data_IF_669538178359
#
_entry.id   IF_669538178359
#
_cell.length_a   1.000
_cell.length_b   1.000
_cell.length_c   1.000
_cell.angle_alpha   90.00
_cell.angle_beta   90.00
_cell.angle_gamma   90.00
#
_symmetry.space_group_name_H-M   'P 1'
#
loop_
_entity.id
_entity.type
_entity.pdbx_description
1 polymer ?
#
# COMPACT_ATOMS: atom_id res chain seq x y z
N UNK A 1 56.38 4.26 4.69
CA UNK A 1 55.72 5.28 4.57
C UNK A 1 55.15 5.75 3.09
N UNK A 2 53.94 6.31 2.82
CA UNK A 2 53.07 6.78 3.67
C UNK A 2 51.87 6.65 2.93
N UNK A 3 50.44 5.87 2.86
CA UNK A 3 49.25 5.97 2.45
C UNK A 3 48.39 7.31 2.51
N UNK A 4 47.90 8.25 1.99
CA UNK A 4 47.05 9.37 2.06
C UNK A 4 45.60 8.99 1.99
N UNK A 5 45.24 8.47 3.06
CA UNK A 5 43.52 8.62 3.30
C UNK A 5 42.71 9.16 2.08
N UNK A 6 41.84 8.41 1.63
CA UNK A 6 40.65 8.15 1.37
C UNK A 6 39.63 8.18 2.54
N UNK A 7 39.83 9.43 2.85
CA UNK A 7 38.00 9.37 3.22
C UNK A 7 36.91 9.46 2.68
N UNK A 8 36.76 8.00 3.23
CA UNK A 8 35.42 7.33 2.70
C UNK A 8 34.63 7.99 3.68
N UNK A 9 33.73 8.73 3.74
CA UNK A 9 32.41 9.23 4.28
C UNK A 9 31.45 8.06 3.62
N UNK A 10 31.35 6.63 4.37
CA UNK A 10 30.45 5.86 4.38
C UNK A 10 29.61 7.03 4.88
N UNK A 11 28.62 6.88 3.91
CA UNK A 11 27.19 6.98 4.99
C UNK A 11 27.59 6.03 6.27
N UNK A 12 27.08 7.17 7.28
CA UNK A 12 26.88 6.24 9.27
C UNK A 12 26.08 5.42 8.84
N UNK A 13 26.42 4.11 8.30
CA UNK A 13 25.40 3.08 8.00
C UNK A 13 25.85 2.51 9.62
N UNK A 14 24.70 2.81 10.37
CA UNK A 14 25.08 2.70 12.20
C UNK A 14 25.46 0.60 11.14
N UNK A 15 26.10 -0.08 11.80
CA UNK A 15 25.95 -1.51 11.88
C UNK A 15 25.29 -2.02 12.69
N UNK A 16 24.25 -2.83 11.59
CA UNK A 16 22.65 -3.18 12.15
C UNK A 16 21.63 -3.30 11.06
N UNK A 17 20.67 -3.73 10.90
CA UNK A 17 19.60 -3.81 10.02
C UNK A 17 19.01 -2.35 10.36
N UNK A 18 18.81 -1.39 9.20
CA UNK A 18 17.74 -0.30 9.41
C UNK A 18 16.09 -0.79 9.69
N UNK A 19 15.59 -1.86 9.78
CA UNK A 19 14.51 -2.23 9.42
C UNK A 19 14.26 -2.30 11.46
N UNK A 20 15.68 -2.51 11.96
CA UNK A 20 15.55 -3.12 13.50
C UNK A 20 15.14 -1.91 14.22
N UNK A 21 14.86 -0.61 13.74
CA UNK A 21 15.16 0.82 14.42
C UNK A 21 13.42 0.81 14.75
N UNK A 22 13.29 1.30 16.31
CA UNK A 22 11.89 1.28 16.28
C UNK A 22 11.24 1.82 15.49
N UNK A 23 11.23 3.10 14.78
CA UNK A 23 10.59 3.79 14.22
C UNK A 23 9.42 3.16 13.06
N UNK A 24 10.98 2.28 12.10
CA UNK A 24 10.29 1.06 10.72
C UNK A 24 9.19 -0.03 11.77
N UNK A 25 9.71 -0.76 12.76
CA UNK A 25 9.22 -1.20 13.70
C UNK A 25 7.66 -1.24 14.26
N UNK A 26 7.75 0.05 14.34
CA UNK A 26 6.20 1.03 14.87
C UNK A 26 5.28 0.96 13.24
N UNK A 27 6.07 1.53 11.93
CA UNK A 27 5.40 1.63 10.86
C UNK A 27 4.93 0.73 10.04
N UNK A 28 5.42 -0.31 10.39
CA UNK A 28 5.45 -1.50 9.35
C UNK A 28 4.30 -2.29 10.48
N UNK A 29 4.03 -2.53 11.29
CA UNK A 29 3.54 -3.18 12.36
C UNK A 29 1.71 -1.84 12.27
N UNK A 30 1.14 -0.78 11.36
CA UNK A 30 0.45 -0.06 11.68
C UNK A 30 0.61 0.87 13.09
N UNK A 31 1.55 0.90 13.62
CA UNK A 31 1.51 1.71 14.61
C UNK A 31 2.18 3.04 14.25
N UNK A 32 1.27 3.87 13.89
CA UNK A 32 1.83 5.19 12.67
C UNK A 32 2.36 6.30 13.75
N UNK A 33 0.85 6.36 14.94
CA UNK A 33 1.48 6.95 16.06
C UNK A 33 2.82 7.17 16.73
N UNK A 34 3.07 5.89 17.07
CA UNK A 34 4.08 5.80 17.83
C UNK A 34 5.36 5.83 16.82
N UNK A 35 5.33 5.08 15.62
CA UNK A 35 6.11 5.76 14.49
C UNK A 35 6.64 6.83 14.10
N UNK A 36 5.86 7.99 14.11
CA UNK A 36 5.50 9.25 14.18
C UNK A 36 6.56 9.77 14.96
N UNK A 37 5.94 9.50 16.72
CA UNK A 37 7.41 10.10 18.18
C UNK A 37 8.43 9.22 17.38
N UNK A 38 8.83 8.41 17.08
CA UNK A 38 10.04 7.75 16.99
C UNK A 38 10.58 8.36 16.10
N UNK A 39 10.29 8.64 14.74
CA UNK A 39 11.29 9.52 13.72
C UNK A 39 11.41 11.10 13.89
N UNK A 40 10.34 11.39 14.70
CA UNK A 40 10.64 12.75 15.03
C UNK A 40 11.64 13.20 16.24
N UNK A 41 11.40 12.18 17.40
CA UNK A 41 12.91 11.86 18.47
C UNK A 41 14.48 11.65 17.27
N UNK A 42 14.01 10.62 16.48
CA UNK A 42 15.21 10.56 15.86
C UNK A 42 15.67 11.89 15.11
N UNK A 43 15.04 12.68 14.67
CA UNK A 43 15.18 14.21 13.70
C UNK A 43 15.33 14.72 14.80
N UNK A 44 15.01 14.95 15.70
CA UNK A 44 16.04 15.92 16.38
C UNK A 44 17.47 15.96 17.90
N UNK A 45 17.59 13.92 17.33
CA UNK A 45 18.76 14.18 17.45
C UNK A 45 20.09 14.37 16.73
N UNK A 46 19.23 13.82 15.08
CA UNK A 46 20.19 13.82 13.65
C UNK A 46 19.58 15.07 12.97
N UNK A 47 19.21 16.70 13.45
CA UNK A 47 18.43 17.51 12.51
C UNK A 47 19.22 17.61 11.53
N UNK A 48 20.29 17.63 10.90
CA UNK A 48 21.24 17.59 9.66
C UNK A 48 20.40 16.71 8.76
N UNK A 49 20.29 15.23 9.30
CA UNK A 49 19.89 14.67 7.91
C UNK A 49 18.80 14.42 7.28
N UNK A 50 17.99 14.22 5.95
CA UNK A 50 17.53 14.53 5.09
C UNK A 50 16.33 13.47 4.90
N UNK A 51 16.98 11.92 5.30
CA UNK A 51 16.03 10.68 5.03
C UNK A 51 15.24 10.52 6.74
N UNK A 52 15.28 10.98 7.71
CA UNK A 52 14.65 11.21 9.09
C UNK A 52 13.52 11.97 8.28
N UNK A 53 13.46 12.86 7.89
CA UNK A 53 12.22 13.92 7.65
C UNK A 53 11.41 13.09 6.81
N UNK A 54 12.26 12.30 5.64
CA UNK A 54 11.00 11.60 4.65
C UNK A 54 10.69 10.50 5.35
N UNK A 55 11.11 9.83 6.30
CA UNK A 55 10.20 8.80 7.10
C UNK A 55 9.17 9.38 7.84
N UNK A 56 9.12 10.70 8.96
CA UNK A 56 8.13 11.53 8.88
C UNK A 56 7.10 12.15 7.99
N UNK A 57 7.49 11.95 6.74
CA UNK A 57 6.13 12.58 6.08
C UNK A 57 5.80 11.24 5.34
N UNK A 58 6.77 10.52 5.06
CA UNK A 58 5.59 8.86 4.70
C UNK A 58 5.30 8.11 5.96
N UNK A 59 5.34 8.37 7.02
CA UNK A 59 4.32 8.00 8.21
C UNK A 59 2.71 8.77 8.34
N UNK A 60 3.42 10.11 7.89
CA UNK A 60 2.19 11.01 7.65
C UNK A 60 1.61 10.27 6.64
N UNK A 61 1.10 10.27 5.71
CA UNK A 61 0.54 9.92 4.26
C UNK A 61 -0.19 8.24 4.39
N UNK A 62 1.18 7.54 5.58
CA UNK A 62 0.07 6.40 5.10
C UNK A 62 -0.77 5.78 6.59
N UNK A 63 -0.29 6.85 7.81
CA UNK A 63 -1.26 7.20 8.50
C UNK A 63 -2.45 7.81 7.60
N UNK A 64 -2.90 8.58 7.16
CA UNK A 64 -4.25 8.87 6.37
C UNK A 64 -4.73 7.74 5.70
N UNK A 65 -3.76 6.94 4.51
CA UNK A 65 -4.11 5.93 4.15
C UNK A 65 -4.86 4.61 5.16
N UNK A 66 -4.12 4.79 6.25
CA UNK A 66 -4.75 3.41 7.14
C UNK A 66 -5.88 3.85 7.63
N UNK A 67 -6.05 5.22 8.05
CA UNK A 67 -7.35 6.07 8.85
C UNK A 67 -9.04 6.02 7.49
N UNK A 68 -8.35 5.80 6.40
CA UNK A 68 -9.05 5.96 5.37
C UNK A 68 -9.42 4.43 4.93
N UNK A 69 -8.52 3.53 4.97
CA UNK A 69 -9.06 2.25 4.35
C UNK A 69 -8.30 2.11 2.89
N UNK A 70 -7.42 2.84 2.48
CA UNK A 70 -6.99 2.96 0.93
C UNK A 70 -5.42 2.09 1.59
N UNK A 71 -5.01 1.81 2.58
CA UNK A 71 -4.19 0.39 2.43
C UNK A 71 -4.49 -0.79 2.58
N UNK A 72 -5.85 -1.08 2.95
CA UNK A 72 -6.36 -2.73 2.83
C UNK A 72 -6.63 -3.31 0.93
N UNK A 73 -5.60 -4.19 0.75
CA UNK A 73 -5.95 -4.55 -0.60
C UNK A 73 -6.98 -4.88 -1.27
N UNK A 74 -6.61 -5.18 -2.64
CA UNK A 74 -7.92 -5.21 -3.95
C UNK A 74 -8.97 -6.08 -3.26
N UNK A 75 -9.45 -6.31 -2.11
CA UNK A 75 -10.68 -7.14 -1.68
C UNK A 75 -11.65 -7.02 -2.17
N UNK A 76 -12.02 -6.22 -3.05
CA UNK A 76 -12.78 -5.53 -3.30
C UNK A 76 -13.06 -4.45 -4.69
N UNK A 77 -12.16 -4.07 -5.66
CA UNK A 77 -12.31 -3.72 -6.97
C UNK A 77 -11.51 -4.92 -7.69
N UNK A 78 -12.60 -5.70 -8.76
CA UNK A 78 -11.96 -6.30 -10.17
C UNK A 78 -11.80 -5.32 -11.11
N UNK A 79 -11.70 -3.70 -10.52
CA UNK A 79 -11.15 -3.14 -11.53
C UNK A 79 -10.30 -2.07 -11.45
N UNK A 80 -9.22 -1.56 -12.23
CA UNK A 80 -8.47 -0.12 -11.63
C UNK A 80 -8.75 0.46 -10.79
N UNK A 81 -8.02 0.28 -9.28
CA UNK A 81 -8.44 1.25 -8.51
C UNK A 81 -7.61 2.65 -7.91
N UNK A 82 -6.22 2.37 -8.68
CA UNK A 82 -5.71 4.15 -8.53
C UNK A 82 -6.29 5.11 -9.13
N UNK A 83 -7.22 5.26 -9.60
CA UNK A 83 -7.81 6.53 -10.71
C UNK A 83 -9.32 6.60 -10.13
N UNK A 84 -10.18 6.05 -9.55
CA UNK A 84 -11.04 6.45 -9.00
C UNK A 84 -11.48 6.36 -7.67
N UNK A 85 -10.05 6.03 -6.58
CA UNK A 85 -10.50 6.43 -5.30
C UNK A 85 -10.57 7.57 -4.72
N UNK A 86 -11.92 7.90 -3.66
CA UNK A 86 -12.44 8.90 -3.19
C UNK A 86 -10.75 9.99 -2.72
N UNK A 87 -10.97 11.10 -2.82
CA UNK A 87 -10.07 12.28 -2.48
C UNK A 87 -9.27 12.05 -0.79
N UNK A 88 -8.36 11.30 -0.73
CA UNK A 88 -8.01 11.45 0.84
C UNK A 88 -7.91 12.75 1.51
N UNK A 89 -8.80 13.36 2.35
CA UNK A 89 -8.69 14.51 2.69
C UNK A 89 -8.02 14.41 4.44
N UNK A 90 -6.73 14.65 4.74
CA UNK A 90 -6.22 14.83 6.12
C UNK A 90 -6.70 16.54 6.49
N UNK A 91 -6.46 16.31 7.80
CA UNK A 91 -6.81 17.59 8.35
C UNK A 91 -5.42 18.63 7.98
N UNK A 92 -6.02 20.35 8.29
CA UNK A 92 -5.15 21.41 8.14
C UNK A 92 -3.75 20.94 8.51
N UNK A 93 -3.57 20.31 9.65
CA UNK A 93 -2.32 20.33 10.37
C UNK A 93 -1.47 19.06 10.17
N UNK A 94 -2.43 18.12 9.66
CA UNK A 94 -1.31 17.05 8.91
C UNK A 94 -1.10 16.80 7.32
N UNK A 95 -1.81 18.17 6.86
CA UNK A 95 -1.13 18.53 5.76
C UNK A 95 0.46 19.54 5.78
N UNK A 96 0.15 20.30 7.00
CA UNK A 96 1.14 21.37 7.05
C UNK A 96 2.13 20.20 7.47
N UNK A 97 2.45 19.55 8.30
CA UNK A 97 3.36 18.70 9.20
C UNK A 97 3.82 17.55 7.97
N UNK A 98 3.29 17.54 7.07
CA UNK A 98 3.49 16.82 5.85
C UNK A 98 4.60 17.48 4.56
N UNK A 99 3.88 18.77 4.50
CA UNK A 99 4.86 19.65 3.83
C UNK A 99 5.89 20.28 4.35
N UNK A 100 6.17 20.55 5.98
CA UNK A 100 7.15 20.84 6.56
C UNK A 100 8.01 19.88 6.66
N UNK A 101 7.76 19.06 6.50
CA UNK A 101 8.88 17.51 6.79
C UNK A 101 9.94 17.27 5.35
N UNK A 102 8.52 17.40 4.34
CA UNK A 102 8.97 17.05 2.69
C UNK A 102 10.00 18.44 2.17
N UNK A 103 9.76 19.52 2.69
CA UNK A 103 10.06 20.78 2.77
C UNK A 103 12.02 20.81 3.23
N UNK A 104 11.79 20.69 4.69
CA UNK A 104 13.14 19.91 4.95
C UNK A 104 14.19 19.10 4.69
N UNK A 105 13.30 18.06 4.40
CA UNK A 105 14.31 16.70 3.67
C UNK A 105 14.85 17.16 2.30
N UNK A 106 13.56 17.95 1.30
CA UNK A 106 14.41 18.42 0.33
C UNK A 106 15.61 19.73 0.52
N UNK A 107 15.13 20.57 1.17
CA UNK A 107 16.25 21.66 1.44
C UNK A 107 17.86 20.81 2.03
N UNK A 108 17.90 20.27 3.28
CA UNK A 108 19.03 19.27 3.21
C UNK A 108 19.47 18.35 2.10
N UNK A 109 18.64 17.75 1.55
CA UNK A 109 20.02 17.10 1.06
C UNK A 109 20.10 17.96 -0.93
N UNK A 110 18.90 19.49 -0.63
CA UNK A 110 19.69 20.24 -1.86
C UNK A 110 21.01 20.89 -1.15
N UNK A 111 21.31 21.12 -0.36
CA UNK A 111 22.20 21.45 0.31
C UNK A 111 23.77 20.89 0.50
N UNK A 112 22.98 19.18 0.64
CA UNK A 112 24.24 18.55 0.43
C UNK A 112 25.03 18.16 -1.11
N UNK A 113 23.70 18.30 -2.05
CA UNK A 113 23.68 18.44 -3.79
C UNK A 113 24.75 19.71 -4.40
N UNK A 114 24.17 20.35 -3.78
CA UNK A 114 25.34 21.46 -3.79
C UNK A 114 26.79 21.41 -3.64
N UNK A 115 27.06 20.75 -2.42
CA UNK A 115 28.39 20.53 -2.18
C UNK A 115 28.93 19.38 -2.85
N UNK A 116 28.67 18.38 -2.79
CA UNK A 116 28.65 17.12 -3.71
C UNK A 116 27.61 16.60 -4.80
N UNK A 117 27.44 17.01 -6.35
CA UNK A 117 26.29 16.29 -7.04
C UNK A 117 25.91 15.54 -7.39
N UNK A 118 26.95 14.35 -6.32
CA UNK A 118 27.55 12.87 -6.70
C UNK A 118 27.06 12.14 -5.12
N UNK A 119 26.76 12.57 -3.95
CA UNK A 119 26.30 12.30 -2.95
C UNK A 119 25.10 11.45 -2.73
N UNK A 120 25.48 9.57 -2.75
CA UNK A 120 24.61 9.03 -3.18
C UNK A 120 23.47 8.98 -2.16
N UNK A 121 23.86 9.26 -0.78
CA UNK A 121 22.33 9.42 0.47
C UNK A 121 21.78 11.00 0.09
N UNK A 122 22.22 11.88 -0.33
CA UNK A 122 21.48 13.19 -0.82
C UNK A 122 20.75 13.06 -2.10
N UNK A 123 21.00 12.19 -2.65
CA UNK A 123 20.38 11.95 -4.07
C UNK A 123 19.43 10.88 -3.75
N UNK A 124 19.94 9.66 -2.89
CA UNK A 124 18.31 9.09 -2.42
C UNK A 124 17.68 9.62 -1.94
N UNK A 125 17.89 10.36 -0.66
CA UNK A 125 16.47 11.18 -0.18
C UNK A 125 16.26 12.07 -0.95
N UNK A 126 16.59 13.07 -1.65
CA UNK A 126 15.89 13.73 -2.62
C UNK A 126 15.14 13.07 -3.53
N UNK A 127 15.30 11.78 -4.04
CA UNK A 127 14.63 11.16 -4.63
C UNK A 127 13.43 10.56 -3.84
N UNK A 128 13.71 10.06 -3.02
CA UNK A 128 12.31 9.50 -1.80
C UNK A 128 11.31 11.02 -1.62
N UNK A 129 12.26 11.94 -1.11
CA UNK A 129 11.01 12.96 -1.14
C UNK A 129 10.22 13.54 -2.28
N UNK A 130 10.63 13.25 -3.63
CA UNK A 130 9.75 13.93 -4.77
C UNK A 130 9.17 12.51 -4.72
N UNK A 131 9.36 11.35 -4.66
CA UNK A 131 8.43 10.29 -4.58
C UNK A 131 7.43 10.31 -3.38
N UNK A 132 7.51 10.58 -2.08
CA UNK A 132 6.54 11.43 -1.45
C UNK A 132 5.29 12.30 -2.03
N UNK A 133 6.46 13.26 -2.27
CA UNK A 133 5.52 14.76 -3.03
C UNK A 133 4.25 14.13 -4.19
N UNK A 134 4.90 12.99 -5.21
CA UNK A 134 4.41 12.76 -6.05
C UNK A 134 2.96 12.08 -5.73
N UNK A 135 3.21 10.88 -4.77
CA UNK A 135 2.06 10.35 -4.24
C UNK A 135 0.89 11.23 -3.28
N UNK A 136 1.69 11.79 -2.60
CA UNK A 136 0.70 12.98 -1.72
C UNK A 136 -0.26 14.02 -3.14
N UNK A 137 0.36 14.46 -4.03
CA UNK A 137 -0.35 15.19 -5.32
C UNK A 137 -0.86 13.97 -5.74
N UNK A 138 -0.91 13.07 -6.16
CA UNK A 138 -1.81 12.04 -6.97
C UNK A 138 -2.66 11.55 -5.92
N UNK A 139 -2.60 11.16 -4.62
CA UNK A 139 -3.53 10.48 -3.61
C UNK A 139 -4.41 11.90 -2.58
N UNK A 140 -3.72 13.04 -2.49
CA UNK A 140 -4.30 14.18 -1.73
C UNK A 140 -4.82 14.99 -2.73
N UNK A 141 -3.92 15.77 -3.36
CA UNK A 141 -4.60 16.88 -3.93
C UNK A 141 -5.21 16.57 -5.50
N UNK A 142 -5.27 15.34 -5.81
CA UNK A 142 -5.27 15.15 -7.35
C UNK A 142 -4.82 16.23 -8.26
N UNK A 143 -3.70 16.21 -8.11
CA UNK A 143 -2.88 16.91 -9.22
C UNK A 143 -1.62 16.12 -9.79
N UNK A 144 -2.32 15.89 -10.85
CA UNK A 144 -1.92 14.37 -11.74
C UNK A 144 -0.32 14.88 -12.77
N UNK A 145 -0.32 16.36 -12.99
CA UNK A 145 1.18 16.81 -13.70
C UNK A 145 2.10 17.00 -12.47
N UNK A 146 1.67 17.75 -11.15
CA UNK A 146 2.64 17.66 -10.19
C UNK A 146 3.35 16.57 -10.19
N UNK A 147 1.99 15.60 -9.67
CA UNK A 147 2.40 13.83 -9.56
C UNK A 147 3.50 13.25 -10.46
N UNK A 148 3.06 13.43 -11.54
CA UNK A 148 3.94 12.63 -12.80
C UNK A 148 5.21 13.55 -13.04
N UNK A 149 5.51 15.08 -13.07
CA UNK A 149 6.92 16.00 -12.59
C UNK A 149 7.76 15.01 -11.69
N UNK A 150 6.96 15.40 -10.29
CA UNK A 150 7.90 14.66 -9.58
C UNK A 150 8.15 13.17 -9.70
N UNK A 151 7.19 12.12 -9.76
CA UNK A 151 7.62 11.46 -10.27
C UNK A 151 8.99 10.50 -10.91
N UNK A 152 8.93 11.87 -12.09
CA UNK A 152 9.75 11.93 -12.81
C UNK A 152 11.39 11.99 -12.48
N UNK A 153 11.05 13.12 -11.09
CA UNK A 153 12.53 13.54 -10.79
C UNK A 153 12.87 12.37 -9.47
N UNK A 154 12.06 11.98 -8.97
CA UNK A 154 12.31 10.76 -8.60
C UNK A 154 13.14 9.80 -9.12
N UNK A 155 12.46 9.24 -10.01
CA UNK A 155 13.12 8.28 -11.16
C UNK A 155 14.78 9.16 -11.55
N UNK A 156 14.93 10.17 -12.14
CA UNK A 156 16.32 10.86 -12.38
C UNK A 156 17.29 10.21 -11.39
N UNK A 157 16.81 10.90 -10.11
CA UNK A 157 18.07 10.36 -9.20
C UNK A 157 18.13 9.60 -8.27
N UNK A 158 17.20 8.75 -8.68
CA UNK A 158 17.50 7.29 -8.30
C UNK A 158 18.48 6.30 -9.38
N UNK A 159 18.09 6.41 -10.95
CA UNK A 159 18.77 6.28 -12.06
C UNK A 159 20.42 6.53 -12.05
N UNK A 160 20.55 7.88 -11.37
CA UNK A 160 22.08 8.87 -11.21
C UNK A 160 22.58 7.66 -10.14
N UNK A 161 22.00 7.55 -9.28
CA UNK A 161 22.26 6.41 -7.64
C UNK A 161 23.05 5.24 -8.41
N UNK A 162 22.25 4.23 -9.39
CA UNK A 162 22.17 3.39 -9.86
C UNK A 162 23.63 3.60 -11.09
N UNK A 163 23.78 4.36 -11.45
CA UNK A 163 25.03 4.66 -12.54
C UNK A 163 26.26 4.86 -11.65
N UNK A 164 26.15 5.89 -10.83
CA UNK A 164 27.53 6.26 -9.57
C UNK A 164 27.93 5.31 -8.63
N UNK A 165 27.13 3.76 -7.85
CA UNK A 165 26.91 2.61 -7.12
C UNK A 165 25.91 1.84 -7.93
N UNK A 166 26.46 1.10 -8.94
CA UNK A 166 25.17 -0.19 -9.21
C UNK A 166 25.27 -1.15 -8.23
N UNK A 167 25.83 -1.53 -6.95
CA UNK A 167 25.17 -2.39 -5.91
C UNK A 167 24.54 -1.59 -5.04
N UNK A 168 23.69 -0.35 -5.01
CA UNK A 168 22.94 0.37 -4.45
C UNK A 168 22.04 -0.35 -5.11
N UNK A 169 21.32 -1.25 -4.26
CA UNK A 169 20.29 -2.38 -5.06
C UNK A 169 18.75 -1.57 -4.48
N UNK A 170 18.74 -0.77 -3.43
CA UNK A 170 17.50 -0.24 -2.61
C UNK A 170 16.90 0.92 -3.92
N UNK A 171 17.92 1.61 -4.57
CA UNK A 171 17.36 2.51 -5.77
C UNK A 171 17.15 2.20 -6.92
N UNK A 172 17.04 0.83 -7.13
CA UNK A 172 16.40 -0.18 -8.37
C UNK A 172 14.79 -0.10 -7.85
N UNK A 173 14.04 0.50 -6.69
CA UNK A 173 12.42 0.33 -6.44
C UNK A 173 11.74 0.83 -7.53
N UNK A 174 12.56 2.36 -7.42
CA UNK A 174 11.57 3.36 -8.39
C UNK A 174 11.41 2.22 -9.94
N UNK A 175 12.85 2.31 -10.35
CA UNK A 175 12.83 1.79 -11.28
C UNK A 175 11.90 0.43 -11.35
N UNK A 176 11.92 -0.38 -10.78
CA UNK A 176 11.01 -2.02 -10.79
C UNK A 176 9.93 -1.44 -11.02
N UNK A 177 9.03 -0.60 -10.45
CA UNK A 177 7.79 -0.12 -10.56
C UNK A 177 7.52 0.71 -11.50
N UNK A 178 8.70 1.57 -12.16
CA UNK A 178 8.14 2.51 -13.54
C UNK A 178 8.50 1.42 -14.35
N UNK A 179 8.94 0.71 -14.51
CA UNK A 179 9.02 -0.92 -15.59
C UNK A 179 7.88 -1.17 -15.77
N UNK A 180 7.50 -1.83 -14.44
CA UNK A 180 5.90 -2.56 -14.50
C UNK A 180 4.65 -1.74 -15.07
N UNK A 181 4.33 -0.82 -14.16
CA UNK A 181 3.54 0.61 -14.89
C UNK A 181 3.57 0.80 -16.35
N UNK A 182 4.85 1.54 -16.60
CA UNK A 182 4.59 1.70 -18.39
C UNK A 182 4.37 0.21 -18.69
N UNK A 183 4.68 -0.24 -18.30
CA UNK A 183 5.17 -1.99 -19.35
C UNK A 183 3.64 -2.99 -18.87
N UNK A 184 2.80 -1.91 -18.02
CA UNK A 184 1.00 -2.46 -18.04
C UNK A 184 0.09 -1.62 -18.41
N UNK A 185 0.39 -0.64 -18.97
CA UNK A 185 -0.37 0.28 -20.11
C UNK A 185 -1.10 -0.30 -20.70
N UNK A 186 -2.24 0.34 -21.60
CA UNK A 186 -2.86 -0.63 -22.80
C UNK A 186 -2.03 0.04 -24.08
N UNK A 187 -1.99 -0.17 -24.86
CA UNK A 187 -1.44 -0.15 -26.11
C UNK A 187 -1.31 0.92 -26.88
N UNK A 188 -2.47 1.54 -26.91
CA UNK A 188 -2.31 3.04 -27.34
C UNK A 188 -1.69 4.38 -26.47
N UNK A 189 -1.67 3.96 -24.92
CA UNK A 189 -1.00 4.34 -23.86
C UNK A 189 0.32 4.40 -23.72
N UNK A 190 0.97 2.84 -24.31
CA UNK A 190 2.32 2.68 -24.65
C UNK A 190 2.66 3.09 -25.16
N UNK A 191 1.93 2.85 -26.54
CA UNK A 191 2.49 4.64 -27.85
C UNK A 191 2.56 5.54 -27.49
N UNK A 192 1.75 6.55 -27.45
CA UNK A 192 1.76 7.30 -27.03
C UNK A 192 3.14 7.63 -25.79
N UNK A 193 3.20 7.14 -24.84
CA UNK A 193 4.44 7.28 -23.72
C UNK A 193 5.89 6.58 -24.75
N UNK A 194 5.92 5.86 -25.84
CA UNK A 194 7.12 5.90 -25.83
C UNK A 194 7.62 6.76 -26.99
N UNK A 195 6.93 7.57 -27.82
CA UNK A 195 7.07 8.63 -28.46
C UNK A 195 7.30 9.90 -27.44
N UNK A 196 7.22 9.83 -26.41
CA UNK A 196 7.40 10.50 -24.87
C UNK A 196 8.65 10.14 -24.30
N UNK A 197 9.06 9.14 -25.04
CA UNK A 197 10.83 8.56 -24.28
C UNK A 197 10.35 7.41 -23.17
N UNK A 198 9.17 7.37 -22.62
CA UNK A 198 8.70 6.20 -21.92
C UNK A 198 8.72 4.74 -22.38
N UNK A 199 9.74 4.15 -21.61
CA UNK A 199 9.84 2.70 -22.05
C UNK A 199 9.58 1.91 -21.17
N UNK A 200 8.90 0.64 -20.97
CA UNK A 200 8.53 -0.14 -19.44
C UNK A 200 8.56 -1.52 -20.26
N UNK A 201 9.05 -2.37 -19.30
CA UNK A 201 9.00 -4.13 -19.46
C UNK A 201 8.05 -4.20 -18.21
N UNK A 202 6.74 -4.96 -18.14
CA UNK A 202 6.57 -5.81 -17.37
C UNK A 202 7.18 -6.26 -16.49
N UNK A 203 7.90 -7.60 -17.13
CA UNK A 203 8.21 -8.86 -16.38
C UNK A 203 9.49 -8.26 -15.87
N UNK A 204 10.31 -7.22 -16.38
CA UNK A 204 11.41 -6.77 -15.70
C UNK A 204 10.90 -5.89 -14.91
N UNK A 205 10.02 -5.38 -14.65
CA UNK A 205 9.73 -4.62 -13.38
C UNK A 205 9.53 -5.63 -12.14
N UNK A 206 8.62 -6.64 -12.41
CA UNK A 206 8.93 -7.78 -11.02
C UNK A 206 10.33 -8.36 -10.97
N UNK A 207 11.07 -8.75 -11.97
CA UNK A 207 12.06 -9.30 -11.60
C UNK A 207 13.06 -7.49 -10.84
N UNK A 208 12.93 -6.90 -11.39
CA UNK A 208 14.13 -5.74 -10.30
C UNK A 208 13.05 -5.54 -9.03
N UNK A 209 12.07 -5.59 -9.17
CA UNK A 209 11.26 -5.55 -7.86
C UNK A 209 11.63 -6.66 -6.94
N UNK A 210 11.86 -7.95 -7.16
CA UNK A 210 11.94 -9.48 -6.66
C UNK A 210 13.61 -9.27 -6.15
N UNK A 211 14.10 -8.19 -6.96
CA UNK A 211 15.70 -8.42 -6.56
C UNK A 211 16.00 -7.63 -5.42
N UNK A 212 15.12 -6.31 -5.42
CA UNK A 212 15.48 -5.33 -3.89
C UNK A 212 14.60 -6.06 -3.10
N UNK A 213 13.31 -6.71 -3.24
CA UNK A 213 12.71 -7.67 -1.93
C UNK A 213 13.82 -8.40 -1.52
N UNK A 214 14.60 -9.04 -2.14
CA UNK A 214 15.17 -9.95 -1.33
C UNK A 214 17.13 -9.85 -1.29
N UNK A 215 17.82 -8.29 -1.58
CA UNK A 215 19.06 -7.74 -1.95
C UNK A 215 19.03 -6.35 -1.12
N UNK A 216 17.81 -5.49 -1.19
CA UNK A 216 17.82 -4.69 -0.33
C UNK A 216 17.62 -4.15 0.75
N UNK A 217 18.43 -3.44 1.37
CA UNK A 217 18.54 -3.01 2.60
C UNK A 217 17.46 -2.13 3.11
N UNK A 218 17.15 -0.93 2.56
CA UNK A 218 16.41 -0.15 3.28
C UNK A 218 15.10 -0.35 2.49
N UNK A 219 14.48 -0.91 0.92
CA UNK A 219 13.20 -0.81 0.55
C UNK A 219 12.94 -2.25 0.12
N UNK A 220 13.78 -3.50 1.46
CA UNK A 220 13.41 -4.40 1.37
C UNK A 220 11.60 -4.77 1.41
N UNK A 221 11.83 -4.35 2.13
CA UNK A 221 9.67 -4.78 3.06
C UNK A 221 8.90 -3.86 2.10
N UNK A 222 9.27 -2.48 1.49
CA UNK A 222 8.59 -1.51 0.78
C UNK A 222 8.48 -2.52 -0.93
N UNK A 223 9.61 -3.12 -1.04
CA UNK A 223 9.28 -4.02 -2.35
C UNK A 223 8.73 -5.06 -2.34
N UNK A 224 8.93 -6.15 -1.14
CA UNK A 224 7.99 -7.65 -0.87
C UNK A 224 6.25 -6.53 -1.10
N UNK A 225 6.38 -5.54 -0.23
CA UNK A 225 4.71 -5.16 -0.06
C UNK A 225 3.82 -5.07 -1.50
N UNK A 226 5.19 -4.29 -2.25
CA UNK A 226 4.30 -3.51 -3.79
C UNK A 226 4.61 -4.96 -4.17
N UNK A 227 5.48 -5.53 -4.32
CA UNK A 227 5.80 -7.26 -5.70
C UNK A 227 4.40 -7.86 -5.10
N UNK A 228 3.67 -8.28 -3.42
CA UNK A 228 2.83 -9.17 -3.48
C UNK A 228 1.64 -8.53 -4.03
N UNK A 229 1.15 -7.31 -4.17
CA UNK A 229 0.06 -6.45 -4.83
C UNK A 229 0.31 -6.77 -6.37
N UNK A 230 1.79 -6.87 -7.07
CA UNK A 230 1.62 -6.72 -8.73
C UNK A 230 1.19 -8.23 -8.73
N UNK A 231 1.72 -9.36 -8.07
CA UNK A 231 1.86 -10.62 -8.29
C UNK A 231 0.68 -11.17 -7.77
N UNK A 232 -0.39 -10.49 -7.16
CA UNK A 232 -1.72 -10.68 -7.34
C UNK A 232 -2.53 -10.29 -7.93
N UNK A 233 -2.10 -9.16 -8.92
CA UNK A 233 -3.11 -8.31 -9.96
C UNK A 233 -2.45 -9.80 -11.48
N UNK A 234 -1.64 -9.85 -11.49
CA UNK A 234 -0.99 -10.48 -12.55
C UNK A 234 -0.92 -12.42 -12.43
N UNK A 235 -2.03 -12.59 -10.96
CA UNK A 235 -2.26 -14.17 -11.17
C UNK A 235 -1.44 -14.95 -10.70
N UNK A 236 -0.04 -14.53 -10.29
CA UNK A 236 0.34 -15.25 -9.32
C UNK A 236 0.96 -15.18 -7.88
N UNK A 237 -0.33 -15.86 -7.54
CA UNK A 237 -0.41 -15.54 -5.79
C UNK A 237 0.39 -16.77 -5.41
N UNK A 238 0.28 -17.66 -6.12
CA UNK A 238 2.06 -18.44 -5.09
C UNK A 238 3.02 -18.23 -5.08
N UNK A 239 3.30 -16.86 -5.24
CA UNK A 239 4.75 -16.28 -5.69
C UNK A 239 4.55 -14.96 -4.85
N UNK A 240 3.45 -14.59 -4.35
CA UNK A 240 3.22 -13.41 -2.82
C UNK A 240 2.76 -14.02 -1.66
N UNK A 241 2.48 -15.39 -1.82
CA UNK A 241 2.44 -16.23 -0.27
C UNK A 241 3.74 -16.29 0.19
N UNK A 242 4.91 -16.68 -0.20
CA UNK A 242 6.15 -16.62 0.28
C UNK A 242 6.54 -15.31 0.58
N UNK A 243 6.56 -14.44 0.44
CA UNK A 243 6.62 -12.65 0.65
C UNK A 243 5.59 -12.49 2.14
N UNK A 244 4.63 -12.51 1.49
CA UNK A 244 3.62 -12.43 2.46
C UNK A 244 3.94 -13.18 4.23
N UNK A 245 4.32 -14.72 4.00
CA UNK A 245 4.56 -14.89 5.15
C UNK A 245 5.45 -14.74 5.93
N UNK A 246 6.73 -14.44 5.35
CA UNK A 246 7.93 -13.77 5.70
C UNK A 246 7.25 -12.15 6.34
N UNK A 247 7.00 -11.85 5.93
CA UNK A 247 6.56 -10.24 6.59
C UNK A 247 5.58 -10.35 7.22
N UNK A 248 4.28 -11.33 7.43
CA UNK A 248 3.93 -11.42 8.75
C UNK A 248 4.53 -12.28 9.89
N UNK A 249 5.77 -12.98 9.44
CA UNK A 249 6.66 -13.18 10.71
C UNK A 249 7.41 -12.02 11.26
N UNK A 250 7.86 -11.19 10.22
CA UNK A 250 8.73 -10.38 10.47
C UNK A 250 8.03 -8.83 11.42
N UNK A 251 6.38 -8.89 11.15
CA UNK A 251 5.95 -7.51 11.54
C UNK A 251 4.39 -8.36 11.94
N UNK A 252 4.07 -9.14 13.30
CA UNK A 252 3.25 -9.86 14.01
C UNK A 252 2.20 -9.07 14.18
N UNK A 253 2.34 -8.05 14.33
CA UNK A 253 1.12 -7.26 14.90
C UNK A 253 0.71 -6.22 13.88
N UNK A 254 0.94 -6.20 12.19
CA UNK A 254 0.40 -6.29 11.08
C UNK A 254 -0.74 -7.30 10.69
N UNK A 255 -2.00 -6.80 11.15
CA UNK A 255 -2.90 -7.78 10.48
C UNK A 255 -3.32 -7.72 9.16
N UNK A 256 -3.63 -6.55 8.52
CA UNK A 256 -3.20 -6.35 6.59
C UNK A 256 -2.84 -7.50 6.40
N UNK A 257 -1.24 -7.93 6.48
CA UNK A 257 -0.48 -8.65 5.59
C UNK A 257 -0.76 -10.07 6.11
N UNK A 258 -1.78 -10.25 7.31
CA UNK A 258 -2.36 -12.00 7.20
C UNK A 258 -3.44 -11.71 6.56
N UNK A 259 -4.43 -10.64 6.32
CA UNK A 259 -5.54 -10.29 5.53
C UNK A 259 -5.22 -10.86 4.10
N UNK A 260 -4.08 -10.15 3.83
CA UNK A 260 -3.68 -9.87 2.03
C UNK A 260 -3.36 -11.50 2.20
N UNK A 261 -2.58 -12.42 3.38
CA UNK A 261 -2.32 -13.79 3.12
C UNK A 261 -3.92 -15.09 2.61
N UNK A 262 -4.58 -14.59 3.64
CA UNK A 262 -5.78 -14.90 3.44
C UNK A 262 -6.14 -15.15 2.20
N UNK A 263 -6.54 -14.06 1.61
CA UNK A 263 -6.98 -13.21 0.11
C UNK A 263 -5.99 -14.52 -0.92
N UNK A 264 -4.94 -14.70 -0.91
CA UNK A 264 -3.74 -15.35 -1.49
C UNK A 264 -4.08 -16.95 -1.77
N UNK A 265 -4.48 -17.17 -0.29
CA UNK A 265 -5.02 -18.76 -0.60
C UNK A 265 -6.56 -18.50 -1.21
N UNK A 266 -7.32 -17.58 -0.89
CA UNK A 266 -8.70 -17.67 -1.81
C UNK A 266 -8.26 -17.64 -3.01
N UNK A 267 -7.30 -16.87 -3.25
CA UNK A 267 -7.14 -16.66 -5.17
C UNK A 267 -6.58 -18.10 -5.85
N UNK A 268 -5.65 -18.71 -4.80
CA UNK A 268 -5.06 -20.11 -4.87
C UNK A 268 -6.09 -21.13 -5.07
N UNK A 269 -7.35 -21.19 -4.76
CA UNK A 269 -8.55 -22.44 -4.91
C UNK A 269 -8.31 -22.88 -3.18
N UNK A 270 -7.07 -22.42 -2.44
CA UNK A 270 -7.23 -23.21 -0.99
C UNK A 270 -8.65 -22.87 0.41
N UNK A 271 -9.42 -22.56 0.22
CA UNK A 271 -10.24 -22.22 1.25
C UNK A 271 -10.13 -22.73 2.46
N UNK A 272 -9.09 -23.44 2.83
CA UNK A 272 -9.04 -24.33 4.14
C UNK A 272 -8.03 -23.59 4.66
N UNK A 273 -7.13 -23.01 3.88
CA UNK A 273 -5.48 -22.44 4.19
C UNK A 273 -6.33 -21.21 4.76
N UNK A 274 -7.04 -20.28 3.87
CA UNK A 274 -7.76 -18.98 3.68
C UNK A 274 -8.54 -18.93 5.08
N UNK A 275 -9.40 -19.70 5.36
CA UNK A 275 -10.36 -19.91 6.37
C UNK A 275 -9.50 -19.69 7.51
N UNK A 276 -8.61 -20.97 7.99
CA UNK A 276 -7.34 -21.02 8.95
C UNK A 276 -6.38 -19.27 9.33
N UNK A 277 -5.82 -18.94 8.35
CA UNK A 277 -5.69 -17.49 8.45
C UNK A 277 -6.46 -16.42 9.11
N UNK A 278 -7.64 -16.36 8.45
CA UNK A 278 -8.80 -15.75 9.19
C UNK A 278 -8.84 -15.89 11.04
N UNK A 279 -9.33 -17.35 10.71
CA UNK A 279 -9.55 -17.71 12.86
C UNK A 279 -8.26 -17.11 13.49
N UNK A 280 -7.11 -17.47 12.96
CA UNK A 280 -5.87 -16.93 13.61
C UNK A 280 -6.15 -15.37 13.71
N UNK A 281 -6.31 -14.79 12.62
CA UNK A 281 -6.45 -13.13 13.15
C UNK A 281 -7.76 -12.90 14.36
N UNK A 282 -8.76 -13.85 13.82
CA UNK A 282 -10.29 -13.88 15.14
C UNK A 282 -9.41 -14.06 15.96
N UNK A 283 -8.79 -14.72 16.18
CA UNK A 283 -8.19 -15.68 17.69
C UNK A 283 -6.99 -14.57 18.21
N UNK A 284 -6.55 -13.72 17.47
CA UNK A 284 -5.79 -12.97 17.89
C UNK A 284 -6.16 -11.58 18.46
N UNK A 285 -7.22 -10.85 17.76
CA UNK A 285 -8.26 -10.77 17.95
C UNK A 285 -9.35 -10.28 19.31
N UNK A 286 -9.58 -11.84 19.60
CA UNK A 286 -10.34 -11.87 20.58
C UNK A 286 -9.02 -12.18 21.87
N UNK A 287 -8.09 -12.41 22.29
CA UNK A 287 -6.93 -12.60 23.10
C UNK A 287 -6.68 -10.82 23.36
N UNK A 288 -6.67 -10.03 22.59
CA UNK A 288 -6.60 -8.48 22.37
C UNK A 288 -5.01 -8.69 22.29
N UNK A 289 -4.39 -9.23 21.14
CA UNK A 289 -3.02 -9.31 20.88
C UNK A 289 -2.42 -7.91 20.39
N UNK A 290 -1.10 -7.86 20.67
CA UNK A 290 -0.77 -6.29 20.34
C UNK A 290 -0.87 -6.28 18.70
N UNK A 291 -1.53 -5.05 17.91
CA UNK A 291 -1.73 -4.89 16.60
C UNK A 291 -3.14 -4.82 16.42
N UNK A 292 -4.09 -5.89 17.45
CA UNK A 292 -5.01 -6.65 16.96
C UNK A 292 -6.24 -5.83 17.69
N UNK A 293 -6.20 -5.06 18.92
CA UNK A 293 -6.96 -4.30 19.08
C UNK A 293 -7.93 -3.18 18.45
N UNK A 294 -7.28 -2.44 17.77
CA UNK A 294 -8.16 -1.58 16.58
C UNK A 294 -8.87 -2.61 15.57
N UNK A 295 -8.42 -3.69 15.20
CA UNK A 295 -9.13 -4.20 14.06
C UNK A 295 -10.58 -4.64 14.60
N UNK A 296 -11.37 -4.24 13.87
CA UNK A 296 -13.23 -4.17 14.06
C UNK A 296 -13.43 -5.90 13.64
N UNK A 297 -14.45 -6.40 14.78
CA UNK A 297 -15.02 -8.00 14.49
C UNK A 297 -15.18 -7.66 13.13
N UNK A 298 -16.16 -7.11 12.52
CA UNK A 298 -17.02 -6.95 11.31
C UNK A 298 -15.81 -6.64 9.98
N UNK A 299 -14.26 -6.43 10.47
CA UNK A 299 -13.63 -6.35 9.47
C UNK A 299 -13.19 -7.57 9.13
N UNK A 300 -12.87 -8.80 10.34
CA UNK A 300 -13.04 -9.96 10.10
C UNK A 300 -13.96 -10.53 9.17
N UNK A 301 -14.97 -10.33 9.58
CA UNK A 301 -16.07 -10.69 8.97
C UNK A 301 -16.53 -10.15 8.00
N UNK A 302 -15.88 -9.40 7.82
CA UNK A 302 -16.31 -8.93 6.40
C UNK A 302 -15.28 -9.74 4.84
N UNK A 303 -13.62 -9.92 5.30
CA UNK A 303 -13.16 -10.91 4.47
C UNK A 303 -13.44 -12.31 4.61
N UNK A 304 -13.95 -13.10 5.56
CA UNK A 304 -14.46 -14.32 5.87
C UNK A 304 -16.10 -14.11 5.15
N UNK A 305 -16.59 -13.28 5.15
CA UNK A 305 -18.32 -13.40 4.09
C UNK A 305 -17.90 -13.51 2.75
N UNK A 306 -17.00 -12.52 2.30
CA UNK A 306 -16.35 -12.19 0.52
C UNK A 306 -15.54 -13.79 0.08
N UNK A 307 -14.75 -14.34 1.37
CA UNK A 307 -14.31 -15.87 0.66
C UNK A 307 -15.69 -16.13 0.72
N UNK A 308 -15.88 -16.97 1.78
CA UNK A 308 -17.30 -17.76 1.44
C UNK A 308 -18.26 -17.58 0.43
N UNK A 309 -18.49 -16.72 -0.20
CA UNK A 309 -19.15 -16.29 -1.18
C UNK A 309 -18.50 -16.87 -2.35
N UNK A 310 -17.55 -16.56 -2.81
CA UNK A 310 -16.97 -16.98 -3.59
C UNK A 310 -16.58 -18.60 -3.79
N UNK A 311 -16.95 -18.86 -2.83
CA UNK A 311 -17.02 -20.72 -2.43
C UNK A 311 -18.33 -21.21 -2.74
N UNK A 312 -19.16 -20.59 -2.79
CA UNK A 312 -20.91 -20.72 -2.86
C UNK A 312 -21.30 -21.30 -1.46
N UNK A 313 -20.37 -20.98 -0.02
CA UNK A 313 -21.07 -21.45 0.99
C UNK A 313 -21.81 -20.22 1.69
N UNK A 314 -22.95 -19.87 1.15
CA UNK A 314 -23.72 -18.47 0.69
C UNK A 314 -24.66 -17.77 2.49
N UNK A 315 -25.01 -19.50 3.36
CA UNK A 315 -25.56 -19.56 4.22
C UNK A 315 -24.66 -18.68 5.07
N UNK A 316 -23.25 -19.18 5.30
CA UNK A 316 -22.52 -18.68 6.27
C UNK A 316 -21.80 -17.18 5.70
N UNK A 317 -21.70 -16.61 4.59
CA UNK A 317 -21.48 -15.69 3.57
C UNK A 317 -22.36 -14.83 4.10
N UNK A 318 -23.93 -15.16 4.41
CA UNK A 318 -24.85 -14.70 4.48
C UNK A 318 -25.30 -13.84 6.12
N UNK A 319 -24.79 -14.56 6.57
CA UNK A 319 -24.53 -14.10 8.10
C UNK A 319 -23.66 -13.30 8.74
N UNK A 320 -22.48 -13.62 7.64
CA UNK A 320 -21.37 -12.75 8.62
C UNK A 320 -21.57 -11.41 7.19
N UNK A 321 -22.39 -11.38 6.40
CA UNK A 321 -22.83 -10.03 5.72
C UNK A 321 -23.43 -9.42 6.59
N UNK A 322 -24.93 -9.98 7.29
CA UNK A 322 -25.58 -9.23 8.01
C UNK A 322 -24.84 -8.38 9.01
N UNK A 323 -24.32 -9.38 9.51
CA UNK A 323 -23.31 -8.86 10.99
C UNK A 323 -22.45 -7.52 10.76
N UNK A 324 -21.62 -7.55 9.10
CA UNK A 324 -20.97 -6.52 8.71
C UNK A 324 -21.98 -5.18 8.80
N UNK A 325 -22.99 -5.36 7.82
CA UNK A 325 -24.04 -4.19 7.19
C UNK A 325 -25.13 -3.80 8.57
N UNK A 326 -24.77 -4.46 9.95
CA UNK A 326 -25.46 -4.09 11.23
C UNK A 326 -24.81 -2.90 11.43
N UNK A 327 -23.61 -2.83 11.17
CA UNK A 327 -22.63 -1.97 12.38
C UNK A 327 -21.48 -1.21 11.29
N UNK A 328 -21.99 -0.42 9.74
CA UNK A 328 -21.60 -0.36 9.10
C UNK A 328 -21.07 1.43 9.63
N UNK A 329 -21.83 1.89 10.70
CA UNK A 329 -21.32 3.13 10.65
C UNK A 329 -20.17 3.28 11.49
N UNK A 330 -19.99 2.07 12.17
CA UNK A 330 -18.28 2.02 12.83
C UNK A 330 -17.09 1.37 11.54
N UNK A 331 -17.54 1.64 10.53
CA UNK A 331 -16.49 1.05 9.40
C UNK A 331 -16.21 2.06 8.37
N UNK A 332 -14.88 1.70 7.63
CA UNK A 332 -14.56 2.59 6.73
C UNK A 332 -15.63 2.24 5.34
N UNK A 333 -15.60 3.55 4.47
CA UNK A 333 -16.67 3.49 3.50
C UNK A 333 -16.83 2.48 2.56
N UNK A 334 -15.52 1.98 2.22
CA UNK A 334 -15.19 0.67 1.48
C UNK A 334 -15.47 -0.65 2.05
N UNK A 335 -15.64 -0.85 3.26
CA UNK A 335 -16.13 -1.67 3.81
C UNK A 335 -17.76 -2.21 3.88
N UNK A 336 -18.36 -0.91 4.42
CA UNK A 336 -19.54 -0.81 4.56
C UNK A 336 -20.13 -0.42 3.04
N UNK A 337 -19.86 0.03 1.95
CA UNK A 337 -20.93 -0.22 0.89
C UNK A 337 -20.86 -1.49 -0.52
N UNK A 338 -19.48 -2.07 0.40
CA UNK A 338 -19.27 -3.26 -0.23
C UNK A 338 -19.65 -4.17 0.14
N UNK A 339 -19.99 -4.35 1.68
CA UNK A 339 -21.01 -5.41 2.31
C UNK A 339 -22.47 -5.41 1.80
N UNK A 340 -22.87 -4.00 1.75
CA UNK A 340 -24.34 -3.89 1.31
C UNK A 340 -24.54 -4.48 0.03
N UNK A 341 -23.82 -4.13 -0.92
CA UNK A 341 -23.29 -5.02 -2.51
C UNK A 341 -23.44 -6.25 -2.59
N UNK A 342 -22.57 -7.03 -1.63
CA UNK A 342 -22.31 -8.15 -0.93
C UNK A 342 -23.80 -9.21 -0.82
N UNK A 343 -24.28 -7.96 0.28
CA UNK A 343 -25.09 -8.62 0.70
C UNK A 343 -26.35 -9.25 -0.12
N UNK A 344 -26.82 -7.53 -1.16
CA UNK A 344 -27.88 -7.95 -2.26
C UNK A 344 -27.50 -9.34 -3.45
N UNK A 345 -25.93 -9.22 -4.03
CA UNK A 345 -25.72 -10.40 -4.44
C UNK A 345 -25.37 -11.97 -3.49
N UNK A 346 -25.61 -12.19 -2.38
CA UNK A 346 -26.30 -13.34 -1.93
C UNK A 346 -27.90 -13.70 -1.76
N UNK A 347 -28.41 -12.64 -1.42
CA UNK A 347 -30.19 -12.63 -1.65
C UNK A 347 -30.35 -12.84 -3.09
N UNK A 348 -29.73 -12.57 -4.11
CA UNK A 348 -30.20 -12.71 -5.55
C UNK A 348 -30.37 -13.76 -5.81
N UNK A 349 -28.78 -14.61 -5.79
CA UNK A 349 -28.41 -15.92 -5.25
C UNK A 349 -29.41 -17.04 -4.52
N UNK A 350 -29.92 -16.24 -3.77
CA UNK A 350 -30.80 -17.29 -2.82
C UNK A 350 -32.20 -17.21 -3.32
N UNK A 351 -32.28 -16.60 -4.25
CA UNK A 351 -34.18 -16.00 -5.10
C UNK A 351 -34.65 -14.75 -4.04
N UNK A 352 -34.06 -14.18 -3.38
CA UNK A 352 -34.68 -13.57 -1.98
C UNK A 352 -35.24 -11.75 -2.53
N UNK A 353 -35.46 -11.80 -3.57
CA UNK A 353 -34.98 -10.28 -5.07
C UNK A 353 -35.30 -9.26 -3.97
N UNK A 354 -36.12 -9.09 -3.00
CA UNK A 354 -36.94 -8.06 -2.30
C UNK A 354 -35.97 -7.81 -1.57
N UNK A 355 -35.08 -8.28 -0.63
CA UNK A 355 -34.14 -8.03 0.22
C UNK A 355 -32.59 -7.79 -0.53
N UNK A 356 -32.66 -8.39 -1.60
CA UNK A 356 -31.45 -7.86 -2.38
C UNK A 356 -31.50 -6.38 -3.28
N UNK A 357 -33.02 -6.08 -3.47
CA UNK A 357 -33.46 -5.22 -3.59
C UNK A 357 -33.01 -3.71 -3.02
N UNK A 358 -33.60 -4.04 -1.31
CA UNK A 358 -33.34 -2.88 -0.45
C UNK A 358 -31.67 -3.16 0.27
N UNK A 359 -30.49 -4.20 0.15
CA UNK A 359 -29.33 -3.95 0.29
C UNK A 359 -28.46 -3.37 -0.93
N UNK A 360 -29.01 -3.30 -2.29
CA UNK A 360 -28.08 -2.55 -3.50
C UNK A 360 -28.62 -1.16 -2.85
N UNK A 361 -29.94 -0.56 -2.83
CA UNK A 361 -30.43 0.82 -1.88
C UNK A 361 -29.63 1.06 -1.18
N UNK A 362 -28.94 0.37 -0.14
CA UNK A 362 -28.18 1.03 1.11
C UNK A 362 -27.12 0.93 0.33
N UNK A 363 -26.67 -0.18 0.00
CA UNK A 363 -25.24 0.58 -1.05
C UNK A 363 -24.99 1.84 -1.72
N UNK A 364 -25.97 2.54 -2.47
CA UNK A 364 -25.95 3.15 -3.03
C UNK A 364 -26.43 4.69 -2.57
N UNK A 365 -26.78 4.36 -1.08
CA UNK A 365 -27.19 5.43 -0.26
C UNK A 365 -25.73 5.86 0.52
N UNK A 366 -24.79 4.75 0.61
CA UNK A 366 -23.88 5.17 1.75
C UNK A 366 -22.70 5.93 1.05
N UNK A 367 -22.40 5.09 -0.17
CA UNK A 367 -21.53 5.57 -0.95
C UNK A 367 -21.96 6.31 -2.94
N UNK A 368 -22.81 6.46 -2.94
CA UNK A 368 -23.75 7.21 -4.07
C UNK A 368 -22.76 7.05 -5.67
N UNK A 369 -21.29 7.74 -5.00
CA UNK A 369 -19.93 8.07 -5.86
C UNK A 369 -19.05 6.76 -5.98
N UNK A 370 -19.09 5.65 -5.43
CA UNK A 370 -18.32 4.33 -5.23
C UNK A 370 -18.74 3.92 -6.51
N UNK A 371 -17.30 2.53 -7.30
CA UNK A 371 -17.81 1.72 -7.71
C UNK A 371 -18.93 0.78 -7.61
N UNK A 372 -18.83 0.18 -5.92
CA UNK A 372 -19.81 -0.65 -5.45
C UNK A 372 -21.10 -0.17 -5.96
N UNK A 373 -21.26 1.25 -5.63
CA UNK A 373 -22.67 1.94 -6.24
C UNK A 373 -23.24 2.19 -7.23
N UNK A 374 -22.38 1.88 -8.29
CA UNK A 374 -22.53 2.13 -9.94
C UNK A 374 -22.75 0.66 -10.15
N UNK A 375 -22.40 -0.72 -9.73
CA UNK A 375 -22.32 -2.12 -9.53
C UNK A 375 -23.81 -2.36 -8.84
N UNK A 376 -24.60 -1.53 -7.62
CA UNK A 376 -25.36 -2.04 -6.77
C UNK A 376 -26.44 -1.43 -8.23
N UNK A 377 -26.79 -0.01 -8.49
CA UNK A 377 -27.59 0.52 -9.36
C UNK A 377 -27.64 -0.36 -10.70
N UNK A 378 -26.66 -1.27 -11.03
CA UNK A 378 -26.65 -2.01 -12.39
C UNK A 378 -27.97 -3.32 -11.72
N UNK A 379 -27.39 -3.61 -10.29
CA UNK A 379 -28.13 -4.82 -10.00
C UNK A 379 -29.53 -4.58 -9.52
N UNK A 380 -29.72 -4.03 -9.51
CA UNK A 380 -31.62 -3.23 -9.10
C UNK A 380 -32.11 -3.24 -10.18
N UNK A 381 -31.31 -3.11 -11.35
CA UNK A 381 -32.12 -3.38 -12.47
C UNK A 381 -32.29 -4.62 -13.20
N UNK A 382 -31.28 -5.08 -13.28
CA UNK A 382 -30.76 -6.34 -13.39
C UNK A 382 -30.13 -7.78 -12.48
N UNK A 383 -30.91 -8.79 -11.88
CA UNK A 383 -30.73 -9.60 -10.73
C UNK A 383 -29.14 -9.84 -10.99
N UNK A 384 -28.66 -10.33 -9.75
CA UNK A 384 -27.11 -10.43 -9.70
C UNK A 384 -26.89 -12.36 -10.37
N UNK A 385 -26.68 -12.98 -11.33
CA UNK A 385 -26.36 -13.89 -11.49
C UNK A 385 -24.77 -14.42 -11.63
N UNK A 386 -24.11 -15.85 -11.45
CA UNK A 386 -22.64 -16.19 -11.25
C UNK A 386 -22.46 -16.60 -13.11
#
# INVERSE_FOLDING_TARGET
>A
MLVPLVASWAADVQPGDPLAEPGFQHFYNLEYDEALAAFTAEAAKNPSRPDVYNHIAQTIVFRDMYRSGALESELVTSTNPFLRRPKLNPGAAEQKEFWDAIGRAMQLAGDRLKQNPNDVGALYAMGVSYGLRANYNFLVRKAWLDALSDATSARKMHNKITELDPNFVDARLVQGLHDYVVGSLPFGWKFLGFLAGYRGDREQGIRTLKLVAEKGRINRVDAAVLLSAILRREKRAGEAVSLLNDLSQRFPRNFLVRLELAQMYGDLGDKTKALAVIDQVDQLKRANAPGYQKLPAEKIRYVRGNLLFWYNDLDRALEDMKAVTAKTNELDLTTGVYSWMRLGQIYDLQGQRQLALAAYQQAVQIAPGSEAAAEARRYMSSRYRR
#
